data_IF_943352654996
#
_entry.id   IF_943352654996
#
_cell.length_a   1.000
_cell.length_b   1.000
_cell.length_c   1.000
_cell.angle_alpha   90.00
_cell.angle_beta   90.00
_cell.angle_gamma   90.00
#
_symmetry.space_group_name_H-M   'P 1'
#
loop_
_entity.id
_entity.type
_entity.pdbx_description
1 polymer ?
#
# COMPACT_ATOMS: atom_id res chain seq x y z
N UNK A 1 23.29 78.56 1.31
CA UNK A 1 23.22 77.30 2.04
C UNK A 1 22.01 76.60 1.59
N UNK A 2 22.18 75.30 1.03
CA UNK A 2 21.41 73.71 0.42
C UNK A 2 20.59 73.80 1.46
N UNK A 3 19.64 73.81 2.12
CA UNK A 3 18.89 72.78 2.92
C UNK A 3 18.78 71.64 1.83
N UNK A 4 19.68 70.93 2.87
CA UNK A 4 19.71 69.09 2.38
C UNK A 4 18.08 68.80 2.39
N UNK A 5 17.12 68.55 1.87
CA UNK A 5 15.75 67.77 2.02
C UNK A 5 16.27 66.41 2.50
N UNK A 6 15.95 66.03 3.66
CA UNK A 6 16.15 64.83 4.14
C UNK A 6 15.66 63.48 3.10
N UNK A 7 16.20 62.89 2.63
CA UNK A 7 15.64 61.95 1.73
C UNK A 7 14.28 61.48 2.17
N UNK A 8 13.82 61.73 0.61
CA UNK A 8 11.83 60.90 1.62
C UNK A 8 12.25 59.94 1.11
N UNK A 9 12.00 59.66 2.44
CA UNK A 9 11.35 58.04 2.94
C UNK A 9 10.66 57.28 1.68
N UNK A 10 11.52 57.00 1.25
CA UNK A 10 10.38 56.00 -0.03
C UNK A 10 9.60 55.22 0.59
N UNK A 11 8.35 55.71 0.16
CA UNK A 11 6.79 55.25 0.59
C UNK A 11 7.10 53.72 0.35
N UNK A 12 8.20 52.81 -0.38
CA UNK A 12 8.07 51.75 -1.13
C UNK A 12 8.58 50.95 0.18
N UNK A 13 8.81 51.19 1.04
CA UNK A 13 9.12 50.07 2.29
C UNK A 13 7.89 49.22 2.21
N UNK A 14 6.37 50.05 2.56
CA UNK A 14 5.12 49.43 2.48
C UNK A 14 4.79 48.39 1.18
N UNK A 15 5.41 48.32 0.11
CA UNK A 15 5.32 47.76 -0.84
C UNK A 15 6.28 46.64 -0.92
N UNK A 16 7.31 46.58 -0.19
CA UNK A 16 8.72 45.56 -0.45
C UNK A 16 7.95 44.94 0.64
N UNK A 17 7.33 44.96 2.19
CA UNK A 17 6.71 44.29 2.44
C UNK A 17 5.55 43.55 1.99
N UNK A 18 4.55 43.93 1.32
CA UNK A 18 3.48 43.22 0.49
C UNK A 18 4.06 42.18 0.02
N UNK A 19 5.38 42.58 -1.18
CA UNK A 19 5.94 41.70 -1.76
C UNK A 19 6.31 40.69 -1.10
N UNK A 20 6.96 40.56 -0.37
CA UNK A 20 7.52 39.73 0.28
C UNK A 20 6.90 38.43 0.55
N UNK A 21 5.38 38.99 1.60
CA UNK A 21 4.66 38.33 1.90
C UNK A 21 3.56 37.81 0.95
N UNK A 22 3.53 38.04 -0.15
CA UNK A 22 2.68 37.57 -1.17
C UNK A 22 3.56 36.37 -1.87
N UNK A 23 4.72 36.72 -1.86
CA UNK A 23 5.80 35.64 -2.68
C UNK A 23 5.82 34.66 -1.78
N UNK A 24 6.26 34.73 0.28
CA UNK A 24 6.03 33.57 0.55
C UNK A 24 5.03 32.56 0.73
N UNK A 25 3.15 33.82 0.47
CA UNK A 25 2.28 32.94 0.98
C UNK A 25 2.28 32.00 -0.73
N UNK A 26 2.70 32.43 -1.91
CA UNK A 26 2.58 31.71 -2.88
C UNK A 26 3.91 30.24 -2.63
N UNK A 27 4.71 30.85 -2.20
CA UNK A 27 5.43 29.31 -1.93
C UNK A 27 5.50 28.37 -1.08
N UNK A 28 4.54 28.90 0.03
CA UNK A 28 3.65 27.75 1.04
C UNK A 28 2.38 27.35 0.39
N UNK A 29 1.80 28.05 -0.73
CA UNK A 29 0.95 27.03 -1.64
C UNK A 29 1.22 26.38 -2.76
N UNK A 30 2.24 26.38 -3.51
CA UNK A 30 3.19 26.16 -4.03
C UNK A 30 3.82 24.54 -3.30
N UNK A 31 4.32 24.69 -2.23
CA UNK A 31 4.27 23.53 -1.28
C UNK A 31 3.54 22.75 -0.66
N UNK A 32 2.18 23.33 -0.71
CA UNK A 32 1.12 22.40 -0.34
C UNK A 32 0.48 21.71 -1.54
N UNK A 33 0.65 22.53 -2.68
CA UNK A 33 0.25 21.92 -3.94
C UNK A 33 1.53 21.58 -4.95
N UNK A 34 2.61 21.18 -4.03
CA UNK A 34 3.20 19.82 -3.98
C UNK A 34 2.05 18.42 -3.55
N UNK A 35 1.27 18.11 -4.33
CA UNK A 35 0.86 16.73 -3.99
C UNK A 35 1.95 15.64 -4.18
N UNK A 36 2.70 15.95 -2.48
CA UNK A 36 3.42 14.63 -2.52
C UNK A 36 1.94 14.05 -2.84
N UNK A 37 1.83 13.04 -4.02
CA UNK A 37 0.77 11.90 -4.27
C UNK A 37 1.74 11.16 -3.18
N UNK A 38 1.40 11.14 -2.06
CA UNK A 38 1.60 10.00 -1.53
C UNK A 38 1.38 8.88 -2.09
N UNK A 39 2.71 7.83 -2.53
CA UNK A 39 2.27 7.20 -3.64
C UNK A 39 1.13 6.24 -2.47
N UNK A 40 -0.12 6.33 -3.00
CA UNK A 40 -1.60 5.71 -2.41
C UNK A 40 -0.77 4.47 -3.18
N UNK A 41 0.00 3.79 -2.46
CA UNK A 41 0.25 2.18 -3.07
C UNK A 41 -1.22 2.10 -3.01
N UNK A 42 -1.65 2.18 -3.98
CA UNK A 42 -3.18 2.16 -4.97
C UNK A 42 -2.65 0.32 -5.05
N UNK A 43 -3.15 -0.24 -4.02
CA UNK A 43 -2.75 -1.42 -3.53
C UNK A 43 -3.92 -1.86 -4.99
N UNK A 44 -3.28 -1.72 -6.21
CA UNK A 44 -4.06 -2.58 -7.26
C UNK A 44 -4.94 -3.75 -7.14
N UNK A 45 -6.09 -3.47 -7.16
CA UNK A 45 -6.98 -4.47 -6.40
C UNK A 45 -7.25 -5.10 -7.64
N UNK A 46 -6.88 -6.12 -8.00
CA UNK A 46 -6.89 -6.66 -8.87
C UNK A 46 -8.43 -7.86 -8.57
N UNK A 47 -9.40 -7.44 -9.34
CA UNK A 47 -10.54 -8.01 -8.94
C UNK A 47 -10.86 -9.32 -9.72
N UNK A 48 -10.80 -10.74 -8.59
CA UNK A 48 -11.13 -12.16 -8.95
C UNK A 48 -12.65 -12.20 -8.64
N UNK A 49 -12.73 -12.95 -9.46
CA UNK A 49 -14.49 -13.53 -9.88
C UNK A 49 -14.40 -14.48 -8.12
N UNK A 50 -15.29 -14.28 -7.48
CA UNK A 50 -15.92 -15.40 -6.14
C UNK A 50 -15.73 -16.89 -6.60
N UNK A 51 -16.06 -17.02 -7.87
CA UNK A 51 -16.04 -18.42 -8.02
C UNK A 51 -14.00 -19.24 -8.05
N UNK A 52 -13.40 -17.94 -8.74
CA UNK A 52 -12.19 -18.13 -9.10
C UNK A 52 -11.15 -18.49 -7.71
N UNK A 53 -11.69 -17.04 -6.48
CA UNK A 53 -11.68 -17.42 -5.07
C UNK A 53 -11.98 -18.51 -4.53
N UNK A 54 -12.85 -19.22 -4.88
CA UNK A 54 -13.26 -20.41 -3.85
C UNK A 54 -12.59 -21.91 -4.63
N UNK A 55 -12.57 -22.03 -5.83
CA UNK A 55 -11.47 -22.77 -6.49
C UNK A 55 -9.92 -22.88 -6.27
N UNK A 56 -9.36 -21.58 -5.75
CA UNK A 56 -8.12 -21.59 -5.35
C UNK A 56 -8.10 -22.43 -4.02
N UNK A 57 -8.85 -21.67 -3.67
CA UNK A 57 -8.93 -22.09 -1.65
C UNK A 57 -9.46 -23.91 -1.86
N UNK A 58 -10.40 -24.05 -2.27
CA UNK A 58 -10.50 -25.88 -2.48
C UNK A 58 -9.90 -26.50 -3.26
N UNK A 59 -8.74 -26.29 -4.03
CA UNK A 59 -7.79 -26.74 -4.58
C UNK A 59 -6.54 -26.88 -3.76
N UNK A 60 -5.85 -25.59 -3.12
CA UNK A 60 -5.20 -25.56 -2.32
C UNK A 60 -5.42 -26.78 -1.29
N UNK A 61 -6.58 -26.58 -0.57
CA UNK A 61 -6.66 -27.28 0.46
C UNK A 61 -7.13 -28.57 0.12
N UNK A 62 -7.61 -29.06 -1.06
CA UNK A 62 -7.20 -30.67 -1.29
C UNK A 62 -5.97 -31.27 -1.27
N UNK A 63 -4.98 -30.44 -1.93
CA UNK A 63 -3.69 -30.93 -1.79
C UNK A 63 -2.77 -31.00 -0.68
N UNK A 64 -3.42 -30.52 0.63
CA UNK A 64 -3.14 -30.80 1.49
C UNK A 64 -4.15 -31.59 2.63
N UNK A 65 -5.09 -31.70 2.19
CA UNK A 65 -6.02 -32.62 3.01
C UNK A 65 -5.75 -34.04 3.53
N UNK A 66 -5.10 -34.58 2.98
CA UNK A 66 -4.28 -35.92 3.55
C UNK A 66 -3.37 -35.62 4.60
N UNK A 67 -2.27 -34.48 4.91
CA UNK A 67 -2.00 -34.52 5.79
C UNK A 67 -2.86 -34.18 7.42
N UNK A 68 -4.09 -33.43 7.17
CA UNK A 68 -4.37 -33.03 8.31
C UNK A 68 -5.83 -33.82 8.57
N UNK A 69 -5.99 -35.05 7.58
CA UNK A 69 -7.31 -36.08 8.28
C UNK A 69 -8.11 -35.20 8.98
N UNK A 70 -8.20 -36.06 10.17
CA UNK A 70 -10.10 -35.55 10.97
C UNK A 70 -9.41 -34.70 12.03
N UNK A 71 -8.20 -34.13 11.69
CA UNK A 71 -7.92 -32.68 12.78
C UNK A 71 -8.63 -31.80 12.37
N UNK A 72 -9.69 -31.24 13.03
CA UNK A 72 -10.62 -29.60 13.19
C UNK A 72 -9.99 -28.74 12.96
N UNK A 73 -9.03 -28.98 13.85
CA UNK A 73 -8.02 -27.76 13.82
C UNK A 73 -6.70 -27.51 12.65
N UNK A 74 -6.29 -28.55 12.64
CA UNK A 74 -5.09 -28.10 11.65
C UNK A 74 -6.22 -27.97 10.12
N UNK A 75 -7.48 -28.77 10.17
CA UNK A 75 -8.08 -28.08 8.61
C UNK A 75 -8.54 -26.77 8.71
N UNK A 76 -8.64 -26.23 9.94
CA UNK A 76 -9.36 -24.66 9.77
C UNK A 76 -8.26 -23.62 9.41
N UNK A 77 -6.67 -24.67 10.21
CA UNK A 77 -5.23 -24.13 10.10
C UNK A 77 -5.03 -23.86 8.68
N UNK A 78 -5.05 -25.42 7.79
CA UNK A 78 -4.85 -25.15 6.42
C UNK A 78 -6.04 -24.07 5.50
N UNK A 79 -7.11 -24.39 6.05
CA UNK A 79 -7.74 -23.16 5.10
C UNK A 79 -7.62 -21.60 5.42
N UNK A 80 -7.19 -21.38 6.35
CA UNK A 80 -6.69 -20.26 6.63
C UNK A 80 -5.45 -19.73 5.73
N UNK A 81 -4.60 -21.07 5.63
CA UNK A 81 -3.26 -20.98 5.08
C UNK A 81 -3.79 -20.78 3.13
N UNK A 82 -4.61 -21.17 2.93
CA UNK A 82 -5.13 -21.33 1.48
C UNK A 82 -5.47 -19.96 1.31
N UNK A 83 -6.18 -19.29 2.31
CA UNK A 83 -7.02 -18.16 2.33
C UNK A 83 -5.84 -16.84 2.38
N UNK A 84 -4.80 -17.09 3.01
CA UNK A 84 -3.41 -16.49 3.14
C UNK A 84 -2.81 -16.63 1.63
N UNK A 85 -2.61 -17.54 0.69
CA UNK A 85 -2.03 -17.62 0.15
C UNK A 85 -2.82 -17.09 -1.23
N UNK A 86 -3.95 -16.85 -1.28
CA UNK A 86 -4.67 -16.34 -2.32
C UNK A 86 -4.99 -15.12 -2.04
N UNK A 87 -4.69 -14.00 -0.89
CA UNK A 87 -4.68 -12.72 -0.86
C UNK A 87 -3.52 -12.19 -1.27
N UNK A 88 -2.45 -12.87 -0.81
CA UNK A 88 -0.67 -12.86 -1.55
C UNK A 88 -0.98 -12.98 -3.31
N UNK A 89 -1.13 -13.95 -4.00
CA UNK A 89 -1.79 -13.87 -5.43
C UNK A 89 -2.13 -12.93 -5.87
N UNK A 90 -3.70 -12.26 -5.30
CA UNK A 90 -4.56 -11.51 -5.94
C UNK A 90 -3.75 -10.34 -5.41
N UNK A 91 -2.75 -10.04 -4.21
CA UNK A 91 -2.11 -8.45 -4.96
C UNK A 91 -0.70 -8.16 -5.73
N UNK A 92 -0.75 -9.46 -6.47
CA UNK A 92 0.46 -9.03 -7.47
C UNK A 92 0.04 -9.84 -8.74
N UNK A 93 -0.72 -10.51 -8.72
CA UNK A 93 -1.30 -10.83 -10.45
C UNK A 93 -3.51 -10.60 -10.35
N UNK A 94 -3.20 -10.76 -11.81
CA UNK A 94 -5.01 -10.58 -12.19
C UNK A 94 -5.10 -12.40 -12.22
N UNK A 95 -6.51 -12.34 -12.22
CA UNK A 95 -7.09 -14.02 -12.89
C UNK A 95 -6.59 -14.49 -13.96
N UNK A 96 -6.44 -13.64 -14.70
CA UNK A 96 -6.06 -14.22 -16.31
C UNK A 96 -4.47 -14.48 -16.21
N UNK A 97 -3.77 -14.24 -15.61
CA UNK A 97 -1.81 -14.40 -15.38
C UNK A 97 -1.91 -15.02 -14.32
N UNK A 98 -2.58 -16.14 -13.88
CA UNK A 98 -2.34 -17.26 -12.93
C UNK A 98 -1.17 -18.04 -13.07
N UNK A 99 -1.64 -18.32 -14.49
CA UNK A 99 -0.24 -18.90 -15.52
C UNK A 99 1.41 -18.08 -15.42
N UNK A 100 1.12 -16.98 -15.14
CA UNK A 100 2.82 -15.98 -14.94
C UNK A 100 3.09 -16.04 -13.12
N UNK A 101 2.77 -16.79 -12.44
CA UNK A 101 2.58 -17.17 -10.81
C UNK A 101 4.06 -17.36 -10.75
N UNK A 102 4.93 -16.70 -10.66
CA UNK A 102 6.69 -16.95 -10.04
C UNK A 102 6.56 -18.24 -9.23
N UNK A 103 7.64 -19.23 -9.01
CA UNK A 103 7.78 -20.00 -7.77
C UNK A 103 8.64 -18.91 -6.94
N UNK A 104 9.38 -18.59 -7.11
CA UNK A 104 10.30 -17.61 -6.03
C UNK A 104 8.99 -16.93 -5.55
N UNK A 105 8.03 -16.29 -5.84
CA UNK A 105 7.09 -15.98 -5.05
C UNK A 105 6.26 -16.52 -4.06
N UNK A 106 5.97 -17.88 -4.82
CA UNK A 106 4.93 -19.14 -3.86
C UNK A 106 5.83 -18.98 -3.02
N UNK A 107 7.09 -19.75 -2.65
CA UNK A 107 7.94 -19.90 -1.70
C UNK A 107 8.35 -19.11 -0.91
N UNK A 108 8.30 -17.36 -1.35
CA UNK A 108 8.04 -16.09 -0.38
C UNK A 108 6.82 -16.22 0.74
N UNK A 109 5.86 -16.51 -0.40
CA UNK A 109 4.19 -16.57 0.20
C UNK A 109 4.11 -17.49 1.35
N UNK A 110 4.73 -18.85 1.09
CA UNK A 110 4.27 -19.80 1.70
C UNK A 110 5.19 -19.61 3.13
N UNK A 111 6.05 -18.87 2.97
CA UNK A 111 6.69 -18.99 3.87
C UNK A 111 6.34 -17.65 4.76
N UNK A 112 5.89 -16.75 4.45
CA UNK A 112 4.88 -15.55 5.00
C UNK A 112 3.59 -16.18 5.62
N UNK A 113 3.29 -16.59 5.17
CA UNK A 113 1.29 -17.15 5.42
C UNK A 113 1.80 -18.50 6.35
N UNK A 114 2.98 -19.50 6.45
CA UNK A 114 3.56 -20.12 7.54
C UNK A 114 3.38 -19.51 8.57
N UNK A 115 4.61 -18.43 8.89
CA UNK A 115 4.88 -17.54 9.71
C UNK A 115 3.65 -16.33 11.05
N UNK A 116 2.50 -16.57 9.71
CA UNK A 116 1.45 -15.61 9.98
C UNK A 116 0.71 -16.17 11.05
N UNK A 117 0.41 -17.56 10.48
CA UNK A 117 -0.85 -18.56 10.87
C UNK A 117 0.21 -18.63 12.45
N UNK A 118 1.34 -19.31 12.45
CA UNK A 118 2.12 -19.50 13.66
C UNK A 118 2.10 -18.07 15.05
N UNK A 119 2.05 -17.21 14.72
CA UNK A 119 2.22 -15.91 15.18
C UNK A 119 0.11 -15.81 15.91
N UNK A 120 -0.70 -16.08 14.93
CA UNK A 120 -1.69 -16.37 15.54
C UNK A 120 -2.48 -16.67 16.87
N UNK A 121 -1.43 -18.10 16.79
CA UNK A 121 -1.88 -18.99 18.17
C UNK A 121 -2.44 -19.85 17.45
N UNK A 122 -2.62 -20.41 16.32
CA UNK A 122 -3.78 -21.43 15.84
C UNK A 122 -2.67 -22.99 16.06
N UNK A 123 -1.41 -22.65 16.55
CA UNK A 123 -0.36 -24.10 16.06
C UNK A 123 0.13 -23.81 17.78
N UNK A 124 -0.16 -24.06 18.54
CA UNK A 124 -0.04 -24.29 19.73
C UNK A 124 0.48 -25.62 20.26
#
# INVERSE_FOLDING_TARGET
MKKLNPPEKSSNSKYLFAGVLIAAVALIFISLSKDESIPVNEKVLHVWSAETDSLFVKNCYEKYKPQVKDDLVKQETMKSFCRCMLEKVKSKYDEKDLDKVQNADIKRWDTECRNQIKNSGFLK
#
